data_IF_147629988983
#
_entry.id   IF_147629988983
#
_cell.length_a   1.000
_cell.length_b   1.000
_cell.length_c   1.000
_cell.angle_alpha   90.00
_cell.angle_beta   90.00
_cell.angle_gamma   90.00
#
_symmetry.space_group_name_H-M   'P 1'
#
loop_
_entity.id
_entity.type
_entity.pdbx_description
1 polymer ?
#
# COMPACT_ATOMS: atom_id res chain seq x y z
N UNK A 1 -16.78 -17.38 -18.34
CA UNK A 1 -17.38 -16.77 -16.80
C UNK A 1 -18.51 -16.26 -17.03
N UNK A 2 -19.69 -17.20 -16.74
CA UNK A 2 -20.90 -16.28 -17.15
C UNK A 2 -21.49 -16.14 -15.75
N UNK A 3 -21.73 -14.55 -15.86
CA UNK A 3 -21.47 -13.67 -14.39
C UNK A 3 -23.43 -13.39 -14.36
N UNK A 4 -23.96 -13.78 -13.96
CA UNK A 4 -25.86 -13.80 -13.58
C UNK A 4 -25.87 -12.39 -12.77
N UNK A 5 -26.40 -11.68 -12.39
CA UNK A 5 -26.61 -10.65 -11.96
C UNK A 5 -27.98 -11.17 -11.37
N UNK A 6 -28.35 -11.37 -9.85
CA UNK A 6 -28.94 -11.45 -8.69
C UNK A 6 -29.75 -10.61 -7.75
N UNK A 7 -30.64 -10.34 -7.24
CA UNK A 7 -31.12 -9.57 -6.19
C UNK A 7 -31.19 -10.21 -5.64
N UNK A 8 -30.18 -9.90 -4.01
CA UNK A 8 -30.82 -10.41 -2.64
C UNK A 8 -31.50 -9.26 -1.79
N UNK A 9 -32.28 -9.48 -1.27
CA UNK A 9 -32.40 -8.36 0.48
C UNK A 9 -31.28 -8.36 1.48
N UNK A 10 -31.33 -7.16 1.67
CA UNK A 10 -30.29 -7.41 2.95
C UNK A 10 -30.42 -8.30 4.17
N UNK A 11 -31.60 -8.61 4.08
CA UNK A 11 -31.88 -10.05 5.57
C UNK A 11 -30.92 -11.15 5.14
N UNK A 12 -31.25 -11.60 3.54
CA UNK A 12 -30.40 -12.63 3.41
C UNK A 12 -29.11 -12.44 3.59
N UNK A 13 -29.04 -11.60 2.81
CA UNK A 13 -27.17 -10.99 2.98
C UNK A 13 -26.67 -10.99 5.11
N UNK A 14 -27.27 -10.37 5.71
CA UNK A 14 -26.92 -10.17 6.77
C UNK A 14 -27.05 -12.21 7.94
N UNK A 15 -28.17 -12.43 6.97
CA UNK A 15 -28.21 -13.58 7.89
C UNK A 15 -27.12 -15.00 6.84
N UNK A 16 -26.77 -14.72 5.79
CA UNK A 16 -25.57 -15.48 5.64
C UNK A 16 -24.30 -15.37 6.47
N UNK A 17 -24.24 -13.69 6.71
CA UNK A 17 -22.78 -13.42 7.13
C UNK A 17 -23.10 -14.34 8.80
N UNK A 18 -24.08 -13.60 9.42
CA UNK A 18 -24.04 -14.29 10.52
C UNK A 18 -24.10 -16.04 10.82
N UNK A 19 -24.25 -16.80 9.86
CA UNK A 19 -24.40 -17.98 9.48
C UNK A 19 -22.72 -18.68 9.50
N UNK A 20 -21.86 -17.63 8.90
CA UNK A 20 -20.34 -17.59 8.52
C UNK A 20 -20.47 -18.32 6.78
N UNK A 21 -21.33 -18.59 6.41
CA UNK A 21 -21.44 -18.91 4.86
C UNK A 21 -20.95 -17.69 3.75
N UNK A 22 -20.96 -16.53 4.41
CA UNK A 22 -20.53 -15.53 3.74
C UNK A 22 -19.37 -14.84 4.36
N UNK A 23 -18.24 -14.87 4.19
CA UNK A 23 -16.81 -14.58 4.40
C UNK A 23 -16.62 -12.96 4.17
N UNK A 24 -16.59 -11.98 4.89
CA UNK A 24 -16.66 -10.61 4.66
C UNK A 24 -15.35 -10.35 4.61
N UNK A 25 -14.36 -10.87 4.97
CA UNK A 25 -12.69 -11.02 5.02
C UNK A 25 -12.44 -12.30 4.64
N UNK A 26 -12.26 -12.44 3.17
CA UNK A 26 -11.31 -13.88 2.79
C UNK A 26 -9.84 -13.44 2.82
N UNK A 27 -9.03 -14.25 2.80
CA UNK A 27 -7.80 -13.72 2.85
C UNK A 27 -6.92 -13.20 1.89
N UNK A 28 -8.14 -13.03 0.74
CA UNK A 28 -6.79 -12.02 -0.22
C UNK A 28 -7.50 -10.41 -0.38
N UNK A 29 -8.40 -10.20 0.85
CA UNK A 29 -8.99 -9.14 0.93
C UNK A 29 -7.91 -7.81 2.02
N UNK A 30 -8.08 -6.63 1.71
CA UNK A 30 -7.39 -5.83 2.59
C UNK A 30 -8.40 -5.23 4.03
N UNK A 31 -7.77 -4.61 4.98
CA UNK A 31 -8.45 -3.95 6.17
C UNK A 31 -9.14 -3.05 5.68
N UNK A 32 -10.58 -2.47 6.65
CA UNK A 32 -11.57 -2.23 5.95
C UNK A 32 -10.69 -0.93 6.03
N UNK A 33 -10.92 -0.17 5.19
CA UNK A 33 -10.18 1.45 5.06
C UNK A 33 -11.18 2.94 5.19
N UNK A 34 -12.67 2.43 5.31
CA UNK A 34 -13.23 3.21 5.22
C UNK A 34 -13.47 4.16 6.06
N UNK A 35 -13.40 5.58 6.03
CA UNK A 35 -13.36 6.79 7.13
C UNK A 35 -15.21 6.54 7.66
N UNK A 36 -15.12 6.82 8.88
CA UNK A 36 -16.65 7.31 9.56
C UNK A 36 -17.79 8.03 8.55
N UNK A 37 -17.43 9.09 7.66
CA UNK A 37 -17.82 9.43 6.79
C UNK A 37 -18.65 8.69 5.55
N UNK A 38 -17.24 7.69 5.59
CA UNK A 38 -17.75 6.64 4.24
C UNK A 38 -18.79 5.94 5.02
N UNK A 39 -18.55 4.90 5.92
CA UNK A 39 -19.90 4.32 6.54
C UNK A 39 -20.89 4.41 7.27
N UNK A 40 -20.76 6.18 7.46
CA UNK A 40 -21.96 6.65 7.96
C UNK A 40 -23.10 7.41 6.43
N UNK A 41 -22.32 7.37 4.94
CA UNK A 41 -23.30 7.73 4.03
C UNK A 41 -23.72 6.23 3.41
N UNK A 42 -22.87 5.30 3.86
CA UNK A 42 -23.70 4.03 2.75
C UNK A 42 -24.95 3.37 3.72
N UNK A 43 -24.83 3.56 5.10
CA UNK A 43 -25.95 3.33 6.01
C UNK A 43 -27.09 4.93 5.65
N UNK A 44 -26.81 5.87 5.35
CA UNK A 44 -27.90 6.56 5.20
C UNK A 44 -28.63 6.16 3.30
N UNK A 45 -27.72 5.73 2.47
CA UNK A 45 -28.33 5.78 1.22
C UNK A 45 -29.34 4.38 1.70
N UNK A 46 -28.88 3.24 2.49
CA UNK A 46 -29.80 2.34 2.35
C UNK A 46 -30.90 2.79 3.16
N UNK A 47 -31.00 3.19 4.28
CA UNK A 47 -31.98 3.92 5.11
C UNK A 47 -33.13 4.90 4.33
N UNK A 48 -32.54 5.37 3.01
CA UNK A 48 -33.07 6.37 2.49
C UNK A 48 -33.82 5.35 0.82
N UNK A 49 -33.13 4.56 0.80
CA UNK A 49 -33.65 3.17 -0.18
C UNK A 49 -32.96 3.93 -1.47
N UNK A 50 -31.46 4.65 -1.66
CA UNK A 50 -30.85 5.12 -2.57
C UNK A 50 -29.93 3.93 -3.53
N UNK A 51 -29.93 3.66 -4.52
CA UNK A 51 -29.63 2.70 -4.94
C UNK A 51 -27.31 2.89 -4.32
N UNK A 52 -26.95 1.99 -4.20
CA UNK A 52 -25.49 1.50 -4.53
C UNK A 52 -24.98 0.49 -5.50
N UNK A 53 -23.86 0.62 -5.81
CA UNK A 53 -22.62 -0.07 -6.96
C UNK A 53 -23.26 -2.23 -6.11
N UNK A 54 -23.19 -2.58 -7.55
CA UNK A 54 -23.37 -4.01 -7.75
C UNK A 54 -22.37 -4.61 -6.26
N UNK A 55 -22.58 -5.84 -5.60
CA UNK A 55 -21.43 -6.57 -5.14
C UNK A 55 -21.23 -8.09 -5.46
N UNK A 56 -19.54 -8.41 -5.95
CA UNK A 56 -19.30 -9.52 -6.09
C UNK A 56 -19.37 -10.68 -5.34
N UNK A 57 -19.50 -11.72 -5.40
CA UNK A 57 -19.55 -12.45 -4.93
C UNK A 57 -18.37 -13.89 -5.35
N UNK A 58 -18.08 -14.75 -5.05
CA UNK A 58 -17.23 -16.25 -5.63
C UNK A 58 -17.44 -17.17 -4.42
N UNK A 59 -17.54 -18.34 -5.15
CA UNK A 59 -17.36 -19.21 -4.01
C UNK A 59 -16.04 -19.97 -4.26
N UNK A 60 -15.88 -19.90 -2.96
CA UNK A 60 -14.35 -19.98 -2.18
C UNK A 60 -13.68 -21.66 -2.28
N UNK A 61 -15.06 -22.50 -1.15
CA UNK A 61 -14.75 -23.83 -0.73
C UNK A 61 -15.89 -24.35 -1.32
N UNK A 62 -16.00 -25.71 -1.73
CA UNK A 62 -17.71 -26.49 -2.33
C UNK A 62 -16.22 -27.67 -1.90
N UNK A 63 -16.76 -28.39 -0.85
CA UNK A 63 -16.96 -29.44 -0.75
C UNK A 63 -17.52 -30.56 -1.26
N UNK A 64 -17.53 -31.52 -2.16
CA UNK A 64 -18.29 -32.04 -3.15
C UNK A 64 -18.85 -33.42 -2.28
N UNK A 65 -18.69 -33.73 -1.21
CA UNK A 65 -19.38 -34.60 -0.28
C UNK A 65 -20.49 -34.23 0.30
N UNK A 66 -20.27 -33.01 0.94
CA UNK A 66 -21.25 -32.43 2.18
C UNK A 66 -22.01 -31.18 1.56
N UNK A 67 -21.66 -30.73 -0.07
CA UNK A 67 -22.40 -29.78 -0.73
C UNK A 67 -22.26 -28.68 0.02
N UNK A 68 -21.44 -28.37 1.13
CA UNK A 68 -21.06 -27.41 2.14
C UNK A 68 -19.84 -26.62 0.95
N UNK A 69 -20.59 -24.79 1.07
CA UNK A 69 -19.73 -24.18 0.62
C UNK A 69 -19.71 -22.89 1.27
N UNK A 70 -18.77 -22.03 1.11
CA UNK A 70 -18.12 -20.80 1.21
C UNK A 70 -18.34 -20.01 0.43
N UNK A 71 -18.81 -18.64 0.52
CA UNK A 71 -18.81 -17.53 -0.34
C UNK A 71 -18.03 -16.47 0.00
N UNK A 72 -17.15 -16.29 -0.41
CA UNK A 72 -15.85 -15.48 -0.80
C UNK A 72 -16.99 -13.77 -1.12
N UNK A 73 -16.98 -12.62 -0.51
CA UNK A 73 -17.01 -10.82 -0.89
C UNK A 73 -15.59 -10.73 -1.83
N UNK A 74 -15.93 -10.88 -3.39
CA UNK A 74 -14.90 -10.45 -4.06
C UNK A 74 -14.76 -8.71 -4.17
N UNK A 75 -16.24 -8.29 -4.61
CA UNK A 75 -15.87 -6.75 -4.46
C UNK A 75 -17.71 -6.24 -3.23
N UNK A 76 -17.52 -5.26 -2.42
CA UNK A 76 -18.23 -4.80 -1.88
C UNK A 76 -18.32 -5.01 -0.57
N UNK A 77 -17.00 -5.44 0.08
CA UNK A 77 -16.97 -5.47 1.32
C UNK A 77 -16.76 -4.80 2.06
N UNK A 78 -16.27 -3.57 1.83
CA UNK A 78 -16.61 -2.63 3.07
C UNK A 78 -18.29 -2.00 3.57
N UNK A 79 -19.09 -1.80 2.05
CA UNK A 79 -20.43 -1.80 1.88
C UNK A 79 -21.06 -2.66 2.97
N UNK A 80 -20.72 -3.73 3.06
CA UNK A 80 -21.46 -4.48 3.53
C UNK A 80 -20.93 -4.98 4.91
N UNK A 81 -19.57 -4.75 5.30
CA UNK A 81 -19.42 -4.79 6.36
C UNK A 81 -19.67 -3.76 7.48
N UNK A 82 -19.81 -2.60 6.76
CA UNK A 82 -20.30 -1.44 7.59
C UNK A 82 -21.80 -1.65 8.02
N UNK A 83 -23.01 -1.99 6.30
CA UNK A 83 -24.33 -2.63 7.12
C UNK A 83 -24.23 -3.51 8.05
N UNK A 84 -23.77 -4.37 8.15
CA UNK A 84 -23.72 -5.61 9.10
C UNK A 84 -23.19 -5.40 10.41
N UNK A 85 -22.18 -4.66 10.42
CA UNK A 85 -22.21 -3.77 11.89
C UNK A 85 -22.79 -2.79 12.41
N UNK A 86 -23.30 -2.33 10.98
CA UNK A 86 -24.69 -1.53 11.56
C UNK A 86 -25.88 -2.24 12.24
N UNK A 87 -26.80 -3.30 11.67
CA UNK A 87 -27.38 -4.54 12.05
C UNK A 87 -27.09 -4.74 13.35
N UNK A 88 -25.83 -5.07 13.61
CA UNK A 88 -25.49 -5.89 15.02
C UNK A 88 -25.43 -5.17 16.28
N UNK A 89 -25.62 -3.94 15.83
CA UNK A 89 -24.92 -2.62 16.76
C UNK A 89 -23.58 -2.62 17.24
N UNK A 90 -22.54 -3.35 16.43
CA UNK A 90 -21.40 -3.35 16.69
C UNK A 90 -20.48 -2.36 15.54
N UNK A 91 -20.60 -1.14 15.51
CA UNK A 91 -19.88 0.20 14.57
C UNK A 91 -18.48 0.17 15.90
N UNK A 92 -17.86 0.19 14.83
CA UNK A 92 -16.33 0.50 14.94
C UNK A 92 -16.06 2.45 15.16
N UNK A 93 -17.33 2.78 14.60
CA UNK A 93 -17.43 4.34 14.43
C UNK A 93 -18.31 5.26 14.98
N UNK A 94 -18.51 5.93 15.19
CA UNK A 94 -19.35 7.23 15.81
C UNK A 94 -20.33 7.38 14.63
N UNK A 95 -21.99 6.97 14.51
CA UNK A 95 -22.77 7.10 13.99
C UNK A 95 -23.32 9.31 14.38
N UNK A 96 -23.59 9.79 12.95
CA UNK A 96 -23.58 10.83 12.60
C UNK A 96 -25.24 11.32 13.45
N UNK A 97 -25.17 12.93 13.34
CA UNK A 97 -26.62 12.95 14.53
C UNK A 97 -27.86 12.70 13.57
N UNK A 98 -28.13 12.56 12.17
CA UNK A 98 -29.12 11.88 11.75
C UNK A 98 -29.72 10.65 11.41
N UNK A 99 -28.46 9.76 11.65
CA UNK A 99 -28.58 8.23 11.80
C UNK A 99 -28.80 7.66 13.34
N UNK A 100 -30.14 7.23 13.32
CA UNK A 100 -30.24 6.18 14.24
C UNK A 100 -29.41 4.60 14.60
N UNK A 101 -29.00 4.44 15.64
CA UNK A 101 -28.69 2.87 16.13
C UNK A 101 -29.87 2.17 15.35
N UNK A 102 -29.42 1.09 14.97
CA UNK A 102 -30.07 0.37 14.52
C UNK A 102 -31.16 -0.03 15.19
N UNK A 103 -31.04 -0.53 16.72
CA UNK A 103 -31.32 -0.93 17.56
C UNK A 103 -32.62 0.55 17.85
N UNK A 104 -32.47 1.50 17.69
CA UNK A 104 -33.32 2.59 18.18
C UNK A 104 -34.08 3.53 16.86
N UNK A 105 -34.49 2.39 15.70
CA UNK A 105 -35.28 2.55 14.62
C UNK A 105 -36.39 1.77 14.58
N UNK A 106 -37.73 2.33 14.56
CA UNK A 106 -38.94 2.00 14.24
C UNK A 106 -39.08 0.51 13.78
N UNK A 107 -40.14 -0.59 13.97
CA UNK A 107 -40.36 -1.93 13.44
C UNK A 107 -40.68 -1.81 11.57
N UNK A 108 -41.07 -0.16 11.26
CA UNK A 108 -41.51 -0.19 9.68
C UNK A 108 -39.64 0.16 8.90
N UNK A 109 -38.76 1.02 9.58
CA UNK A 109 -37.45 1.59 9.31
C UNK A 109 -36.77 0.27 9.19
N UNK A 110 -36.36 -0.46 10.18
CA UNK A 110 -35.91 -1.94 10.49
C UNK A 110 -36.14 -2.85 9.46
N UNK A 111 -37.81 -2.89 9.10
CA UNK A 111 -38.19 -3.61 7.76
C UNK A 111 -37.64 -3.08 6.57
N UNK A 112 -38.01 -1.79 6.06
CA UNK A 112 -37.12 -1.51 5.33
C UNK A 112 -36.05 -1.53 4.72
N UNK A 113 -34.95 -1.34 5.67
CA UNK A 113 -33.66 -1.98 5.98
C UNK A 113 -33.19 -3.34 5.45
N UNK A 114 -33.92 -4.02 5.74
CA UNK A 114 -33.69 -5.53 5.89
C UNK A 114 -34.38 -6.15 4.53
N UNK A 115 -35.66 -5.09 4.21
CA UNK A 115 -35.97 -5.14 2.28
C UNK A 115 -35.44 -4.58 1.35
N UNK A 116 -34.39 -4.04 1.97
CA UNK A 116 -33.30 -3.07 1.37
C UNK A 116 -32.67 -4.38 0.16
N UNK A 117 -33.16 -4.15 -1.04
CA UNK A 117 -32.64 -4.54 -2.26
C UNK A 117 -31.05 -4.59 -2.70
N UNK A 118 -30.18 -5.12 -2.70
CA UNK A 118 -28.74 -5.50 -3.48
C UNK A 118 -28.34 -6.08 -4.63
N UNK A 119 -28.40 -5.41 -5.94
CA UNK A 119 -27.68 -6.51 -6.72
C UNK A 119 -26.49 -7.23 -6.35
N UNK A 120 -26.66 -8.52 -6.36
CA UNK A 120 -25.08 -9.73 -6.34
C UNK A 120 -25.09 -10.57 -7.38
N UNK A 121 -23.61 -9.89 -7.96
CA UNK A 121 -22.90 -11.12 -8.97
C UNK A 121 -22.43 -11.99 -8.56
N UNK A 122 -22.96 -13.32 -9.00
CA UNK A 122 -21.71 -14.49 -8.39
C UNK A 122 -20.99 -14.93 -9.80
N UNK A 123 -19.86 -14.60 -9.40
CA UNK A 123 -19.11 -15.02 -10.06
C UNK A 123 -18.80 -16.70 -10.32
N UNK A 124 -19.36 -17.53 -9.67
CA UNK A 124 -19.23 -18.94 -9.32
C UNK A 124 -18.06 -19.45 -8.59
N UNK A 125 -17.74 -20.68 -9.10
CA UNK A 125 -16.88 -21.20 -8.78
C UNK A 125 -15.39 -20.94 -8.95
N UNK A 126 -14.61 -20.09 -8.49
CA UNK A 126 -13.40 -19.78 -9.19
C UNK A 126 -12.19 -19.76 -8.31
N UNK A 127 -11.04 -19.84 -9.20
CA UNK A 127 -9.99 -20.61 -8.85
C UNK A 127 -9.46 -18.90 -7.77
N UNK A 128 -8.34 -18.88 -7.09
CA UNK A 128 -7.73 -17.91 -6.52
C UNK A 128 -6.96 -16.90 -6.85
N UNK A 129 -6.36 -17.37 -8.46
CA UNK A 129 -5.86 -16.42 -9.63
C UNK A 129 -7.32 -15.58 -9.91
N UNK A 130 -7.88 -16.54 -10.58
CA UNK A 130 -8.66 -15.77 -11.61
C UNK A 130 -9.67 -14.75 -10.47
N UNK A 131 -10.20 -15.12 -9.18
CA UNK A 131 -10.08 -14.12 -8.04
C UNK A 131 -9.86 -12.30 -8.42
N UNK A 132 -8.39 -12.70 -7.97
CA UNK A 132 -7.55 -11.55 -8.08
C UNK A 132 -7.70 -10.84 -9.23
N UNK A 133 -7.37 -11.77 -10.58
CA UNK A 133 -7.58 -11.23 -11.87
C UNK A 133 -9.10 -10.18 -11.87
N UNK A 134 -9.70 -10.65 -11.55
CA UNK A 134 -11.21 -9.92 -11.61
C UNK A 134 -11.35 -8.83 -10.77
N UNK A 135 -10.75 -9.16 -9.55
CA UNK A 135 -11.00 -7.81 -8.39
C UNK A 135 -9.81 -7.00 -8.96
N UNK A 136 -8.83 -6.80 -9.76
CA UNK A 136 -7.99 -6.33 -10.29
C UNK A 136 -8.58 -5.33 -11.52
N UNK A 137 -9.25 -6.11 -12.34
CA UNK A 137 -10.23 -5.22 -13.11
C UNK A 137 -11.24 -4.61 -12.75
N UNK A 138 -11.83 -5.07 -11.54
CA UNK A 138 -13.23 -4.25 -11.26
C UNK A 138 -12.53 -2.99 -10.15
N UNK A 139 -11.59 -3.42 -9.88
CA UNK A 139 -10.64 -1.77 -8.99
C UNK A 139 -10.26 -0.77 -10.05
N UNK A 140 -9.62 -1.36 -11.28
CA UNK A 140 -9.36 -0.90 -12.16
C UNK A 140 -10.48 0.86 -12.67
N UNK A 141 -11.48 -0.02 -12.91
CA UNK A 141 -12.78 0.80 -13.04
C UNK A 141 -13.58 1.55 -12.92
N UNK A 142 -13.12 1.54 -10.93
CA UNK A 142 -13.99 2.36 -9.70
C UNK A 142 -13.15 2.62 -8.74
N UNK A 143 -12.62 3.57 -8.54
CA UNK A 143 -11.97 4.22 -7.14
C UNK A 143 -10.87 3.36 -6.78
N UNK A 144 -9.35 3.77 -7.07
CA UNK A 144 -8.61 4.32 -6.02
C UNK A 144 -8.14 3.62 -4.90
N UNK A 145 -7.60 1.86 -5.46
CA UNK A 145 -7.31 1.57 -4.83
C UNK A 145 -5.45 1.64 -5.32
N UNK A 146 -4.75 2.20 -4.49
CA UNK A 146 -2.85 2.04 -4.88
C UNK A 146 -2.67 0.77 -4.78
N UNK A 147 -1.31 0.67 -5.76
CA UNK A 147 -1.05 -0.67 -6.32
C UNK A 147 -0.30 -1.31 -5.41
N UNK A 148 -0.29 -1.06 -4.28
CA UNK A 148 -0.40 -1.78 -3.17
C UNK A 148 -1.11 -2.36 -2.22
N UNK A 149 -2.62 -1.50 -2.46
CA UNK A 149 -3.65 -2.28 -1.87
C UNK A 149 -4.28 -3.21 -3.23
N UNK A 150 -3.57 -3.53 -4.10
CA UNK A 150 -4.01 -4.27 -5.43
C UNK A 150 -2.44 -5.49 -4.75
N UNK A 151 -1.75 -4.56 -4.65
CA UNK A 151 -0.88 -6.12 -4.39
C UNK A 151 -1.00 -7.31 -3.39
N UNK A 152 -1.23 -6.68 -2.52
CA UNK A 152 -1.74 -6.90 -1.06
C UNK A 152 -3.02 -7.88 -0.95
N UNK A 153 -3.98 -7.92 -1.88
CA UNK A 153 -5.01 -8.38 -2.73
C UNK A 153 -4.49 -9.87 -2.91
N UNK A 154 -3.90 -9.33 -3.93
CA UNK A 154 -2.85 -10.43 -5.27
C UNK A 154 -2.19 -11.37 -4.50
N UNK A 155 -1.04 -10.70 -3.66
CA UNK A 155 -0.09 -11.99 -3.37
C UNK A 155 -0.09 -12.35 -1.71
N UNK A 156 0.17 -12.94 -0.90
CA UNK A 156 0.42 -13.31 0.21
C UNK A 156 1.38 -14.03 0.36
N UNK A 157 2.48 -14.07 -0.22
CA UNK A 157 3.75 -15.14 -0.05
C UNK A 157 5.16 -13.99 0.54
N UNK A 158 6.21 -14.26 0.37
CA UNK A 158 7.25 -13.74 1.10
C UNK A 158 7.95 -12.68 0.65
N UNK A 159 7.79 -12.16 -1.10
CA UNK A 159 8.11 -10.52 -0.88
C UNK A 159 7.09 -9.42 -0.28
N UNK A 160 5.62 -10.37 -0.06
CA UNK A 160 4.73 -9.23 0.38
C UNK A 160 4.94 -9.03 2.02
N UNK A 161 5.33 -10.17 2.80
CA UNK A 161 5.55 -10.41 4.01
C UNK A 161 6.44 -9.69 4.36
N UNK A 162 7.84 -9.87 3.52
CA UNK A 162 9.36 -9.00 3.81
C UNK A 162 8.72 -7.75 3.73
N UNK A 163 8.35 -6.90 2.83
CA UNK A 163 7.79 -5.32 2.33
C UNK A 163 7.26 -5.18 3.95
N UNK A 164 5.86 -5.68 4.65
CA UNK A 164 5.12 -5.20 5.46
C UNK A 164 6.13 -5.79 6.98
N UNK A 165 6.97 -6.72 6.87
CA UNK A 165 7.79 -6.71 8.30
C UNK A 165 9.12 -5.73 8.09
N UNK A 166 10.03 -4.92 7.40
CA UNK A 166 10.53 -4.24 7.02
C UNK A 166 10.06 -2.64 7.14
N UNK A 167 8.59 -2.77 6.53
CA UNK A 167 7.81 -1.41 6.65
C UNK A 167 7.43 -0.88 8.31
N UNK A 168 7.62 -2.59 9.52
CA UNK A 168 7.38 -1.86 10.59
C UNK A 168 8.63 -2.24 11.78
N UNK A 169 9.48 -1.74 10.93
CA UNK A 169 11.02 -1.79 12.05
C UNK A 169 10.81 -0.10 12.15
N UNK A 170 11.53 -0.15 13.60
CA UNK A 170 11.82 0.70 14.48
C UNK A 170 12.18 2.00 13.72
N UNK A 171 12.78 2.54 13.06
CA UNK A 171 13.30 3.15 12.16
C UNK A 171 12.41 4.09 11.79
N UNK A 172 11.52 3.58 10.93
CA UNK A 172 10.47 4.41 9.84
C UNK A 172 9.26 5.03 11.24
N UNK A 173 9.03 4.28 12.16
CA UNK A 173 8.06 5.10 13.40
C UNK A 173 8.98 5.98 13.82
N UNK A 174 10.22 6.69 13.83
CA UNK A 174 11.10 7.25 14.38
C UNK A 174 11.21 8.65 13.04
N UNK A 175 11.40 7.90 11.96
CA UNK A 175 11.99 8.99 11.04
C UNK A 175 10.86 9.98 10.14
N UNK A 176 10.02 10.02 10.70
CA UNK A 176 8.46 10.69 10.06
C UNK A 176 8.48 10.53 8.30
N UNK A 177 9.35 9.81 8.08
CA UNK A 177 9.42 9.00 6.51
C UNK A 177 7.82 8.90 6.15
N UNK A 178 6.93 8.35 6.96
CA UNK A 178 5.75 8.06 6.64
C UNK A 178 4.21 8.47 7.46
N UNK A 179 3.14 8.95 6.53
CA UNK A 179 2.51 9.68 7.62
C UNK A 179 1.49 8.77 8.32
N UNK A 180 0.45 9.26 8.63
CA UNK A 180 -0.47 8.07 9.19
C UNK A 180 -1.66 7.47 8.16
N UNK A 181 -1.56 8.66 7.11
CA UNK A 181 -2.29 8.18 6.27
C UNK A 181 -1.62 6.65 4.93
N UNK A 182 -0.20 6.99 4.78
CA UNK A 182 0.58 6.54 4.12
C UNK A 182 0.27 4.83 4.88
N UNK A 183 0.57 4.48 5.83
CA UNK A 183 0.36 3.32 6.97
C UNK A 183 -1.15 2.70 6.79
N UNK A 184 -1.88 3.52 6.49
CA UNK A 184 -3.72 3.43 6.53
C UNK A 184 -3.58 2.87 5.19
N UNK A 185 -2.85 3.54 3.97
CA UNK A 185 -3.22 2.90 2.40
C UNK A 185 -1.97 2.06 2.32
N UNK A 186 -0.89 1.61 3.07
CA UNK A 186 0.02 0.00 3.11
C UNK A 186 0.94 1.03 1.97
N UNK A 187 1.11 2.47 1.43
CA UNK A 187 2.02 3.65 1.53
C UNK A 187 3.62 3.08 1.49
N UNK A 188 3.80 2.99 3.13
CA UNK A 188 5.00 2.56 3.75
C UNK A 188 5.61 1.40 3.44
N UNK A 189 4.76 0.24 2.91
CA UNK A 189 4.83 -1.36 2.81
C UNK A 189 5.53 -1.27 1.17
N UNK A 190 4.69 -0.43 0.64
CA UNK A 190 4.92 0.13 -1.02
C UNK A 190 6.26 0.77 -0.97
N UNK A 191 6.27 1.99 -0.71
CA UNK A 191 8.00 2.09 -0.66
C UNK A 191 8.68 1.06 -0.38
N UNK A 192 8.85 0.56 0.58
CA UNK A 192 9.66 -0.73 0.91
C UNK A 192 9.86 -1.58 -0.27
N UNK A 193 8.76 -1.96 -0.83
CA UNK A 193 8.98 -2.46 -2.05
C UNK A 193 9.74 -2.09 -3.30
N UNK A 194 9.34 -1.01 -3.10
CA UNK A 194 10.58 -0.23 -3.62
C UNK A 194 11.87 0.05 -4.16
N UNK A 195 12.03 0.08 -3.04
CA UNK A 195 13.62 0.04 -2.28
C UNK A 195 13.96 -1.61 -2.53
N UNK A 196 13.73 -2.35 -2.25
CA UNK A 196 13.71 -3.98 -2.42
C UNK A 196 13.96 -4.44 -4.12
N UNK A 197 12.93 -3.91 -4.83
CA UNK A 197 12.85 -3.74 -6.23
C UNK A 197 13.84 -3.11 -6.53
N UNK A 198 14.22 -1.74 -6.30
CA UNK A 198 15.50 -1.23 -7.21
C UNK A 198 16.84 -1.81 -6.90
N UNK A 199 16.56 -2.75 -5.94
CA UNK A 199 17.96 -2.97 -5.19
C UNK A 199 18.59 -4.50 -5.26
N UNK A 200 17.09 -5.23 -5.92
CA UNK A 200 17.41 -6.33 -7.07
C UNK A 200 17.29 -6.26 -8.16
N UNK A 201 16.77 -5.16 -9.20
CA UNK A 201 16.67 -4.89 -10.32
C UNK A 201 17.30 -3.87 -11.14
N UNK A 202 17.81 -2.74 -10.43
CA UNK A 202 18.13 -1.52 -10.63
C UNK A 202 17.10 -0.48 -10.68
N UNK A 203 17.20 1.23 -11.20
CA UNK A 203 16.31 1.85 -11.18
C UNK A 203 15.52 1.13 -12.00
N UNK A 204 13.77 2.02 -12.20
CA UNK A 204 13.06 1.67 -12.71
C UNK A 204 12.12 2.80 -12.99
N UNK A 205 10.96 3.03 -13.81
CA UNK A 205 10.13 4.37 -13.98
C UNK A 205 9.03 3.56 -13.38
N UNK A 206 8.70 4.55 -12.22
CA UNK A 206 7.81 4.09 -11.42
C UNK A 206 7.47 3.36 -11.10
N UNK A 207 6.51 2.65 -11.06
CA UNK A 207 6.19 0.52 -10.64
C UNK A 207 5.97 -0.22 -11.62
N UNK A 208 6.61 0.20 -12.43
CA UNK A 208 6.62 -1.07 -13.86
C UNK A 208 7.07 -2.24 -13.22
N UNK A 209 8.30 -2.19 -12.50
CA UNK A 209 8.57 -3.80 -11.89
C UNK A 209 8.13 -4.27 -10.46
N UNK A 210 7.32 -3.21 -9.58
CA UNK A 210 7.38 -4.00 -8.58
C UNK A 210 6.23 -4.77 -8.31
N UNK A 211 5.02 -4.94 -9.56
CA UNK A 211 4.45 -6.22 -9.88
C UNK A 211 4.70 -7.54 -9.84
N UNK A 212 6.64 -7.72 -10.67
CA UNK A 212 7.21 -8.38 -11.12
C UNK A 212 7.81 -9.22 -10.02
N UNK A 213 8.37 -8.51 -9.16
CA UNK A 213 8.94 -9.07 -8.37
C UNK A 213 7.94 -9.09 -6.94
N UNK A 214 6.62 -9.05 -6.92
CA UNK A 214 5.69 -9.66 -6.17
C UNK A 214 4.93 -10.76 -7.00
N UNK A 215 5.18 -10.79 -8.04
CA UNK A 215 4.67 -11.96 -8.96
C UNK A 215 5.72 -13.31 -8.58
N UNK A 216 7.01 -12.92 -8.84
CA UNK A 216 8.25 -13.44 -8.74
C UNK A 216 9.07 -14.43 -7.82
N UNK A 217 8.34 -13.50 -6.55
CA UNK A 217 8.86 -13.87 -5.23
C UNK A 217 7.57 -13.96 -4.39
N UNK A 218 6.63 -14.54 -4.95
CA UNK A 218 5.18 -15.02 -3.92
C UNK A 218 5.68 -16.17 -3.04
N UNK A 219 6.21 -17.51 -4.20
CA UNK A 219 6.23 -18.76 -3.71
C UNK A 219 7.26 -19.25 -2.73
N UNK A 220 8.66 -18.39 -3.76
CA UNK A 220 10.03 -18.61 -3.06
C UNK A 220 10.60 -17.25 -2.98
N UNK A 221 11.68 -17.00 -2.05
CA UNK A 221 12.48 -16.38 -2.11
C UNK A 221 13.95 -16.34 -1.67
N UNK A 222 14.72 -17.40 -1.99
CA UNK A 222 16.09 -17.98 -1.70
C UNK A 222 16.95 -16.85 -1.07
N UNK A 223 17.02 -15.85 -1.64
CA UNK A 223 17.76 -15.03 -0.96
C UNK A 223 16.91 -13.88 0.11
N UNK A 224 16.24 -14.21 0.56
CA UNK A 224 15.18 -13.25 1.34
C UNK A 224 15.90 -12.65 2.87
N UNK A 225 16.31 -13.96 3.50
CA UNK A 225 17.27 -13.40 4.79
C UNK A 225 18.12 -12.60 4.34
N UNK A 226 18.86 -12.97 3.20
CA UNK A 226 20.23 -11.71 3.14
C UNK A 226 19.72 -10.55 2.33
N UNK A 227 18.60 -10.36 2.09
CA UNK A 227 18.33 -9.19 1.47
C UNK A 227 17.78 -8.21 2.78
N UNK A 228 17.12 -9.30 4.13
CA UNK A 228 16.42 -8.65 4.90
C UNK A 228 17.71 -7.80 5.70
N UNK A 229 18.71 -9.05 5.68
CA UNK A 229 19.86 -8.68 6.49
C UNK A 229 20.79 -7.61 6.53
N UNK A 230 20.62 -7.16 5.11
CA UNK A 230 21.51 -6.25 4.41
C UNK A 230 20.48 -4.99 4.09
N UNK A 231 19.56 -4.57 4.35
CA UNK A 231 18.44 -3.98 4.19
C UNK A 231 18.52 -3.12 5.88
N UNK A 232 18.12 -3.82 6.65
CA UNK A 232 18.52 -3.56 7.98
C UNK A 232 19.67 -2.98 8.22
N UNK A 233 20.99 -3.56 8.18
CA UNK A 233 22.32 -2.86 8.55
C UNK A 233 22.55 -1.60 7.48
N UNK A 234 21.77 -1.52 6.23
CA UNK A 234 21.90 0.20 5.67
C UNK A 234 21.02 0.97 6.42
N UNK A 235 20.09 0.64 7.06
CA UNK A 235 19.39 1.66 8.03
C UNK A 235 19.75 1.62 9.20
N UNK A 236 20.58 0.85 10.04
CA UNK A 236 21.43 0.94 10.70
C UNK A 236 22.60 1.81 10.84
N UNK A 237 23.47 1.66 9.33
CA UNK A 237 24.47 2.98 8.69
C UNK A 237 23.63 4.19 8.65
N UNK A 238 22.63 4.27 8.14
CA UNK A 238 22.14 5.96 8.49
C UNK A 238 21.40 6.24 9.61
N UNK A 239 21.42 5.21 10.21
CA UNK A 239 21.16 5.90 11.93
C UNK A 239 22.65 6.19 12.38
N UNK A 240 23.57 5.43 12.87
CA UNK A 240 25.04 5.72 13.06
C UNK A 240 25.04 7.23 12.39
N UNK A 241 25.10 7.44 11.06
CA UNK A 241 25.30 8.68 10.39
C UNK A 241 24.92 9.80 11.10
N UNK A 242 23.24 9.74 11.64
CA UNK A 242 22.95 11.07 12.27
C UNK A 242 23.16 12.16 11.15
N UNK A 243 22.47 12.02 10.42
CA UNK A 243 22.20 13.08 9.47
C UNK A 243 21.52 14.54 9.79
N UNK A 244 22.06 15.47 9.90
CA UNK A 244 21.01 16.47 10.71
C UNK A 244 20.88 17.95 9.09
N UNK A 245 19.84 17.09 8.51
CA UNK A 245 18.83 17.29 7.26
C UNK A 245 17.85 17.09 7.42
N UNK A 246 16.56 18.35 7.18
CA UNK A 246 14.90 17.52 7.19
C UNK A 246 14.77 16.71 5.73
N UNK A 247 15.94 16.87 4.68
CA UNK A 247 16.09 15.56 3.49
C UNK A 247 15.51 14.01 3.12
N UNK A 248 16.58 14.10 4.53
CA UNK A 248 16.71 12.58 5.09
C UNK A 248 15.19 12.24 5.23
N UNK A 249 14.07 13.07 5.77
CA UNK A 249 12.91 12.70 6.29
C UNK A 249 12.00 12.56 4.83
N UNK A 250 12.18 13.15 3.72
CA UNK A 250 11.79 13.10 2.64
C UNK A 250 11.95 12.27 1.38
N UNK A 251 11.06 11.26 1.49
CA UNK A 251 10.83 9.91 0.47
C UNK A 251 11.68 10.01 -1.14
N UNK A 252 12.01 11.40 -1.29
CA UNK A 252 12.77 10.77 -2.97
C UNK A 252 14.42 11.22 -2.31
N UNK A 253 14.71 11.49 -1.27
CA UNK A 253 15.95 11.69 -0.59
C UNK A 253 16.33 10.68 -0.08
N UNK A 254 15.34 10.50 0.68
CA UNK A 254 15.92 8.95 1.41
C UNK A 254 15.83 7.74 0.71
N UNK A 255 15.11 7.82 -0.07
CA UNK A 255 14.89 6.44 -1.38
C UNK A 255 16.70 6.76 -2.04
N UNK A 256 17.56 7.66 -2.44
CA UNK A 256 18.24 7.93 -3.21
C UNK A 256 19.53 7.22 -2.25
N UNK A 257 19.81 7.85 -1.17
CA UNK A 257 20.46 7.60 0.11
C UNK A 257 21.06 5.98 0.07
N UNK A 258 19.30 5.82 0.54
CA UNK A 258 19.28 4.30 0.93
C UNK A 258 19.79 3.33 -0.12
N UNK A 259 19.61 3.81 -1.24
CA UNK A 259 20.41 2.77 -2.41
C UNK A 259 21.37 2.66 -2.64
N UNK A 260 22.06 4.07 -2.76
CA UNK A 260 23.40 4.67 -2.64
C UNK A 260 24.44 3.73 -2.04
N UNK A 261 24.03 3.96 -0.34
CA UNK A 261 24.75 3.32 0.49
C UNK A 261 24.72 1.64 0.67
N UNK A 262 23.83 1.42 -0.01
CA UNK A 262 23.24 -0.23 0.25
C UNK A 262 24.15 -0.75 -1.00
N UNK A 263 24.11 -0.45 -2.49
CA UNK A 263 24.75 -0.51 -3.31
C UNK A 263 26.66 -0.16 -3.01
N UNK A 264 27.54 0.99 -2.61
CA UNK A 264 28.39 0.71 -1.85
C UNK A 264 29.06 0.00 -0.91
N UNK A 265 27.86 -0.46 -0.13
CA UNK A 265 28.26 -1.62 1.24
C UNK A 265 28.54 -3.24 0.50
N UNK A 266 27.52 -3.05 -0.36
CA UNK A 266 27.00 -4.87 -0.49
C UNK A 266 27.33 -4.95 -2.01
N UNK A 267 27.57 -4.28 -2.67
CA UNK A 267 27.93 -4.79 -4.18
C UNK A 267 29.05 -4.03 -4.39
N UNK A 268 29.17 -2.58 -3.67
CA UNK A 268 30.75 -2.22 -4.67
C UNK A 268 31.98 -2.89 -3.10
N UNK A 269 31.40 -2.92 -1.54
CA UNK A 269 32.00 -3.81 -0.77
C UNK A 269 33.34 -2.70 -0.79
N UNK A 270 32.71 -1.30 -0.25
CA UNK A 270 32.93 -0.08 0.31
C UNK A 270 33.49 -0.02 1.43
N UNK A 271 34.83 0.02 2.16
CA UNK A 271 34.37 0.55 3.67
C UNK A 271 34.12 2.04 3.49
N UNK A 272 33.56 2.44 4.49
CA UNK A 272 32.91 3.89 4.95
C UNK A 272 33.40 4.64 5.76
N UNK A 273 33.86 6.30 5.65
CA UNK A 273 34.42 6.92 6.78
C UNK A 273 33.36 7.57 7.12
N UNK A 274 32.42 7.21 8.49
CA UNK A 274 31.39 7.92 8.48
C UNK A 274 31.24 9.17 8.82
N UNK A 275 32.56 10.00 9.71
CA UNK A 275 32.67 11.31 10.04
C UNK A 275 33.26 11.83 8.56
N UNK A 276 33.19 11.93 7.16
CA UNK A 276 33.35 12.38 5.83
C UNK A 276 32.06 12.05 5.58
N UNK A 277 31.76 11.21 5.14
CA UNK A 277 30.08 10.90 5.00
C UNK A 277 29.08 12.24 5.32
N UNK A 278 29.19 11.95 6.69
CA UNK A 278 28.37 13.02 7.36
C UNK A 278 27.93 13.91 7.02
N UNK A 279 29.78 15.01 7.07
CA UNK A 279 29.46 16.03 6.74
C UNK A 279 29.59 16.60 5.11
N UNK A 280 29.98 15.52 4.10
CA UNK A 280 29.68 16.07 2.84
C UNK A 280 28.09 15.77 2.55
N UNK A 281 27.44 15.09 3.36
CA UNK A 281 25.51 14.94 2.77
C UNK A 281 25.26 16.24 3.83
N UNK A 282 25.66 16.52 4.83
CA UNK A 282 25.09 17.89 5.26
C UNK A 282 25.32 18.67 4.49
N UNK A 283 26.52 19.13 3.47
CA UNK A 283 26.88 20.15 3.17
C UNK A 283 25.81 20.26 1.91
N UNK A 284 26.11 19.07 1.04
CA UNK A 284 25.44 18.93 0.01
C UNK A 284 23.83 19.08 0.35
N UNK A 285 23.28 18.67 1.24
CA UNK A 285 22.03 18.75 1.29
C UNK A 285 21.25 20.56 1.87
N UNK A 286 22.12 20.88 2.79
CA UNK A 286 22.27 22.05 2.36
C UNK A 286 22.23 23.32 1.55
N UNK A 287 23.38 22.73 0.38
CA UNK A 287 23.51 23.52 -0.72
C UNK A 287 22.26 23.41 -1.73
N UNK A 288 21.67 21.62 -1.49
CA UNK A 288 20.72 22.09 -2.28
C UNK A 288 18.97 22.41 -1.95
N UNK A 289 19.16 22.89 -0.52
CA UNK A 289 17.92 23.87 0.09
C UNK A 289 17.99 25.27 -0.33
N UNK A 290 19.52 25.70 -0.53
CA UNK A 290 19.84 27.02 -0.82
C UNK A 290 19.85 27.51 -2.43
N UNK A 291 20.42 26.36 -3.01
CA UNK A 291 20.48 26.98 -4.67
C UNK A 291 19.56 27.47 -5.58
N UNK A 292 19.41 28.45 -6.36
CA UNK A 292 18.02 28.57 -6.96
C UNK A 292 18.08 28.78 -8.35
N UNK A 293 17.27 29.38 -9.50
CA UNK A 293 17.66 29.16 -10.45
C UNK A 293 18.80 30.39 -11.69
N UNK A 294 18.78 31.50 -10.47
CA UNK A 294 19.94 32.62 -10.71
C UNK A 294 21.07 32.04 -10.27
N UNK A 295 21.37 31.27 -9.69
CA UNK A 295 22.90 30.79 -8.92
C UNK A 295 23.70 30.26 -10.34
N UNK A 296 24.63 31.02 -10.47
CA UNK A 296 25.51 30.77 -12.18
C UNK A 296 25.83 29.44 -11.69
N UNK A 297 26.00 28.32 -13.04
CA UNK A 297 26.78 27.09 -12.70
C UNK A 297 28.50 27.29 -13.28
N UNK A 298 29.25 27.48 -12.46
CA UNK A 298 30.14 27.76 -12.63
C UNK A 298 31.10 26.61 -12.56
N UNK A 299 30.88 25.41 -11.97
CA UNK A 299 31.68 24.14 -11.44
C UNK A 299 30.77 23.14 -11.90
N UNK A 300 31.44 21.88 -11.68
CA UNK A 300 30.50 20.50 -11.98
C UNK A 300 29.28 20.28 -10.60
N UNK A 301 29.90 20.86 -9.23
CA UNK A 301 29.64 20.47 -8.33
C UNK A 301 28.27 21.25 -8.22
N UNK A 302 28.00 22.43 -8.49
CA UNK A 302 27.06 23.50 -8.75
C UNK A 302 26.30 23.17 -9.55
N UNK A 303 26.73 22.63 -11.10
CA UNK A 303 25.59 21.33 -11.42
C UNK A 303 24.72 20.51 -11.50
N UNK A 304 25.71 19.49 -10.30
CA UNK A 304 25.34 18.42 -9.59
C UNK A 304 24.12 19.04 -8.50
N UNK A 305 24.39 20.50 -7.76
CA UNK A 305 23.47 20.54 -7.09
C UNK A 305 22.50 21.04 -7.60
N UNK A 306 21.53 20.94 -8.75
CA UNK A 306 21.35 21.88 -9.40
C UNK A 306 20.35 20.75 -10.14
N UNK A 307 20.71 19.67 -10.82
CA UNK A 307 20.18 18.80 -11.12
C UNK A 307 19.87 17.86 -10.72
N UNK A 308 20.23 18.11 -9.55
CA UNK A 308 19.57 17.69 -8.23
C UNK A 308 18.44 17.72 -7.25
N UNK A 309 18.22 19.32 -7.63
CA UNK A 309 17.39 20.03 -6.85
C UNK A 309 15.88 19.56 -8.09
N UNK A 310 15.86 19.80 -9.06
CA UNK A 310 15.62 19.24 -9.98
C UNK A 310 14.52 18.11 -10.10
N UNK A 311 15.87 16.89 -9.63
CA UNK A 311 15.15 15.54 -9.71
C UNK A 311 14.15 15.37 -8.88
N UNK A 312 14.40 15.99 -7.90
CA UNK A 312 13.34 15.92 -6.70
C UNK A 312 12.37 17.14 -6.70
N UNK A 313 12.17 18.15 -7.65
CA UNK A 313 10.95 18.77 -7.67
C UNK A 313 10.03 18.10 -8.81
N UNK A 314 10.10 17.43 -9.69
CA UNK A 314 9.37 17.05 -10.81
C UNK A 314 9.84 15.68 -10.89
N UNK A 315 9.16 14.99 -11.27
CA UNK A 315 9.41 13.42 -11.72
C UNK A 315 9.92 12.31 -11.10
N UNK A 316 9.64 12.60 -9.50
CA UNK A 316 10.92 12.03 -8.64
C UNK A 316 10.88 10.79 -8.94
N UNK A 317 10.15 9.84 -9.56
CA UNK A 317 9.41 8.22 -9.10
C UNK A 317 10.33 8.13 -11.26
N UNK A 318 10.04 8.80 -11.74
CA UNK A 318 11.17 8.66 -13.08
C UNK A 318 12.32 7.76 -13.08
N UNK A 319 12.69 7.00 -13.90
CA UNK A 319 13.85 6.48 -14.07
C UNK A 319 15.28 7.34 -14.10
N UNK A 320 14.82 8.55 -14.79
CA UNK A 320 15.95 9.04 -15.77
C UNK A 320 15.98 9.77 -13.85
N UNK A 321 14.86 10.55 -13.08
CA UNK A 321 15.46 11.42 -11.93
C UNK A 321 16.31 10.85 -11.11
N UNK A 322 15.62 8.84 -10.81
CA UNK A 322 16.48 8.60 -9.71
C UNK A 322 17.91 8.33 -10.03
N UNK A 323 18.08 7.86 -11.33
CA UNK A 323 19.35 7.69 -12.01
C UNK A 323 20.21 9.05 -11.79
N UNK A 324 19.96 9.99 -12.29
CA UNK A 324 20.51 11.47 -11.84
C UNK A 324 20.84 11.79 -10.07
N UNK A 325 19.73 11.36 -9.57
CA UNK A 325 20.20 11.50 -7.87
C UNK A 325 20.94 10.53 -7.67
N UNK A 326 20.81 9.08 -8.06
CA UNK A 326 21.93 8.53 -7.87
C UNK A 326 23.61 8.23 -7.97
N UNK A 327 23.64 8.67 -9.32
CA UNK A 327 24.68 9.28 -9.72
C UNK A 327 25.46 10.10 -8.79
N UNK A 328 25.01 11.25 -8.72
CA UNK A 328 25.24 12.46 -7.65
C UNK A 328 25.60 12.06 -6.17
N UNK A 329 24.66 11.32 -5.80
CA UNK A 329 25.26 10.64 -4.39
C UNK A 329 26.15 9.78 -3.75
N UNK A 330 26.40 8.69 -5.06
CA UNK A 330 27.37 7.58 -5.69
C UNK A 330 28.69 8.23 -5.29
N UNK A 331 28.73 9.76 -5.84
CA UNK A 331 30.11 10.80 -6.30
C UNK A 331 30.26 10.80 -5.18
N UNK A 332 29.27 11.71 -4.36
CA UNK A 332 29.73 11.85 -2.58
C UNK A 332 29.75 10.41 -1.53
N UNK A 333 29.45 9.62 -1.68
CA UNK A 333 29.61 8.21 -0.77
C UNK A 333 30.93 7.71 -1.18
N UNK A 334 31.22 8.07 -2.84
CA UNK A 334 32.59 7.64 -2.77
C UNK A 334 33.57 8.45 -2.44
N UNK A 335 33.44 9.41 -2.33
CA UNK A 335 34.62 10.60 -1.71
C UNK A 335 34.91 10.16 -0.35
N UNK A 336 34.28 9.27 0.22
CA UNK A 336 34.22 9.13 2.17
C UNK A 336 35.09 7.63 1.99
N UNK A 337 35.47 6.92 1.00
CA UNK A 337 35.84 5.60 0.93
C UNK A 337 36.84 5.80 1.51
N UNK A 338 37.38 4.24 2.35
CA UNK A 338 38.98 4.48 3.05
C UNK A 338 39.77 3.47 2.22
#
# INVERSE_FOLDING_TARGET
>A
MDTTATNKKLREIVSEISKGTWVLRPSFQRNLVWTAKHKNNIIRTVLKGYPFPEVFIATMDCDINTAESKTGIVDGQQRLSTLYSYFAGKTDFKLEKDIKPYSKLDDQDKLKFLEYVVVVRDLGVIDDSEIREVFKRLNSTNYNLNAMEINHAIYDGHFRELCERLASNDYFENSKLFTSNDIKRMNDSFYIATLITTILQGYFNNDEKIDDCFSMYNETFENEEKVEKEFINTLDLITDLNIESKRISQKADFFTLFVELYFAKFVECFEIEKAILKKTLEEFYNDVDIINDETAVDNEYISDVKSYKESISQGTNHRSSRITRGKILAKIIANSKI
#
